data_IF_483793292008
#
_entry.id   IF_483793292008
#
_cell.length_a   1.000
_cell.length_b   1.000
_cell.length_c   1.000
_cell.angle_alpha   90.00
_cell.angle_beta   90.00
_cell.angle_gamma   90.00
#
_symmetry.space_group_name_H-M   'P 1'
#
loop_
_entity.id
_entity.type
_entity.pdbx_description
1 polymer ?
#
# COMPACT_ATOMS: atom_id res chain seq x y z
N UNK A 1 -1.91 -4.04 -20.00
CA UNK A 1 -0.58 -3.71 -19.65
C UNK A 1 -0.41 -2.46 -20.54
N UNK A 2 0.65 -1.72 -19.73
CA UNK A 2 0.79 -0.13 -20.95
C UNK A 2 2.11 0.02 -20.46
N UNK A 3 3.10 1.11 -21.25
CA UNK A 3 4.30 1.64 -21.42
C UNK A 3 4.38 2.84 -21.71
N UNK A 4 5.18 3.42 -20.88
CA UNK A 4 5.11 5.02 -20.35
C UNK A 4 6.23 5.22 -21.49
N UNK A 5 7.57 4.53 -22.00
CA UNK A 5 8.73 4.82 -22.87
C UNK A 5 8.34 4.45 -24.16
N UNK A 6 7.49 4.34 -24.84
CA UNK A 6 7.94 3.34 -26.27
C UNK A 6 8.72 3.91 -27.37
N UNK A 7 9.23 5.15 -27.31
CA UNK A 7 10.56 5.15 -28.51
C UNK A 7 11.60 4.57 -28.66
N UNK A 8 11.90 3.48 -26.92
CA UNK A 8 13.31 2.67 -27.32
C UNK A 8 12.83 1.21 -27.71
N UNK A 9 11.73 0.66 -28.60
CA UNK A 9 11.53 -0.25 -29.41
C UNK A 9 11.24 -0.13 -30.55
N UNK A 10 11.82 -0.92 -31.04
CA UNK A 10 11.87 -1.06 -32.18
C UNK A 10 10.55 -0.98 -33.43
N UNK A 11 10.89 0.06 -34.12
CA UNK A 11 9.18 0.36 -34.85
C UNK A 11 8.50 -0.73 -35.56
N UNK A 12 7.20 -1.02 -35.24
CA UNK A 12 6.14 -2.27 -35.33
C UNK A 12 6.61 -3.55 -34.10
N UNK A 13 7.14 -3.16 -33.34
CA UNK A 13 7.25 -4.69 -31.77
C UNK A 13 5.87 -4.67 -31.43
N UNK A 14 5.31 -5.37 -31.15
CA UNK A 14 4.11 -5.98 -30.49
C UNK A 14 4.33 -6.61 -29.05
N UNK A 15 3.45 -6.12 -28.27
CA UNK A 15 3.46 -6.65 -26.58
C UNK A 15 2.69 -7.55 -26.56
N UNK A 16 3.21 -8.57 -26.28
CA UNK A 16 2.52 -10.23 -25.90
C UNK A 16 2.81 -10.44 -24.83
N UNK A 17 1.59 -10.39 -24.01
CA UNK A 17 1.73 -10.57 -22.84
C UNK A 17 0.96 -12.02 -22.40
N UNK A 18 1.37 -13.33 -21.76
CA UNK A 18 0.76 -14.63 -21.43
C UNK A 18 0.65 -15.02 -20.23
N UNK A 19 -0.50 -15.53 -19.44
CA UNK A 19 -0.51 -16.11 -18.18
C UNK A 19 0.69 -17.41 -18.30
N UNK A 20 1.42 -17.50 -17.18
CA UNK A 20 1.93 -18.92 -17.24
C UNK A 20 1.90 -19.56 -16.02
N UNK A 21 1.90 -21.00 -15.68
CA UNK A 21 1.38 -21.34 -14.32
C UNK A 21 2.87 -21.01 -13.65
N UNK A 22 1.90 -21.17 -12.14
CA UNK A 22 3.19 -20.78 -10.99
C UNK A 22 3.88 -21.96 -10.95
N UNK A 23 5.25 -22.15 -11.01
CA UNK A 23 5.76 -23.64 -10.56
C UNK A 23 6.32 -23.59 -9.14
N UNK A 24 6.51 -24.93 -9.07
CA UNK A 24 7.40 -25.48 -7.08
C UNK A 24 8.32 -24.47 -7.38
N UNK A 25 9.16 -24.45 -8.32
CA UNK A 25 10.49 -23.45 -8.13
C UNK A 25 10.21 -21.93 -8.14
N UNK A 26 9.00 -21.71 -8.62
CA UNK A 26 8.83 -19.91 -8.51
C UNK A 26 8.60 -19.99 -7.31
N UNK A 27 7.05 -20.71 -6.89
CA UNK A 27 6.83 -20.81 -5.28
C UNK A 27 8.09 -20.71 -4.11
N UNK A 28 8.90 -21.63 -4.05
CA UNK A 28 10.42 -21.69 -3.48
C UNK A 28 10.80 -20.36 -3.71
N UNK A 29 10.79 -20.04 -4.98
CA UNK A 29 11.98 -18.95 -4.97
C UNK A 29 11.20 -17.68 -4.47
N UNK A 30 9.71 -17.32 -4.29
CA UNK A 30 9.32 -16.57 -3.70
C UNK A 30 9.17 -16.83 -2.06
N UNK A 31 9.21 -17.48 -1.71
CA UNK A 31 9.42 -17.74 -0.27
C UNK A 31 10.83 -17.30 0.47
N UNK A 32 11.79 -17.56 -0.54
CA UNK A 32 12.72 -16.95 -0.12
C UNK A 32 13.32 -15.84 -0.26
N UNK A 33 12.62 -14.66 -1.72
CA UNK A 33 12.63 -13.50 -2.05
C UNK A 33 11.90 -12.59 -0.55
N UNK A 34 10.57 -13.69 0.20
CA UNK A 34 10.11 -12.88 1.18
C UNK A 34 10.47 -13.07 2.50
N UNK A 35 11.63 -14.21 2.21
CA UNK A 35 11.96 -14.75 3.92
C UNK A 35 12.74 -12.90 4.86
N UNK A 36 11.80 -12.71 5.87
CA UNK A 36 11.83 -11.94 6.83
C UNK A 36 11.38 -10.79 6.52
N UNK A 37 9.85 -10.62 5.69
CA UNK A 37 8.54 -9.90 5.65
C UNK A 37 7.90 -9.89 6.77
N UNK A 38 7.14 -9.25 6.75
CA UNK A 38 5.66 -9.12 7.50
C UNK A 38 4.41 -9.68 6.35
N UNK A 39 4.79 -9.68 5.32
CA UNK A 39 3.85 -9.74 4.39
C UNK A 39 3.23 -10.93 3.60
N UNK A 40 2.06 -11.04 4.01
CA UNK A 40 1.35 -12.37 3.44
C UNK A 40 1.23 -12.17 2.01
N UNK A 41 1.29 -13.76 1.33
CA UNK A 41 0.44 -13.90 0.22
C UNK A 41 -0.56 -14.31 0.18
N UNK A 42 -1.59 -13.43 -0.10
CA UNK A 42 -2.83 -13.69 -0.49
C UNK A 42 -3.29 -14.82 -1.78
N UNK A 43 -2.54 -13.97 -3.44
CA UNK A 43 -2.42 -15.28 -4.30
C UNK A 43 -1.24 -14.61 -4.83
N UNK A 44 -1.24 -15.48 -5.41
CA UNK A 44 0.07 -15.26 -6.49
C UNK A 44 -0.64 -15.63 -8.19
N UNK A 45 0.33 -14.92 -9.03
CA UNK A 45 0.15 -14.99 -10.47
C UNK A 45 1.67 -14.51 -11.17
N UNK A 46 1.28 -15.39 -12.08
CA UNK A 46 2.98 -15.46 -13.66
C UNK A 46 2.49 -14.95 -14.67
N UNK A 47 3.04 -14.19 -15.13
CA UNK A 47 2.59 -13.68 -16.45
C UNK A 47 4.70 -13.84 -17.38
N UNK A 48 4.45 -14.53 -18.94
CA UNK A 48 5.58 -13.94 -19.59
C UNK A 48 4.98 -12.87 -20.26
N UNK A 49 5.84 -11.68 -20.33
CA UNK A 49 5.78 -10.59 -21.20
C UNK A 49 6.93 -10.51 -22.06
N UNK A 50 6.74 -10.01 -23.08
CA UNK A 50 7.71 -10.10 -24.51
C UNK A 50 7.59 -9.03 -25.66
N UNK A 51 7.97 -8.25 -26.30
CA UNK A 51 8.14 -7.47 -27.24
C UNK A 51 8.23 -8.31 -28.39
N UNK A 52 7.97 -8.53 -29.73
CA UNK A 52 7.73 -9.33 -30.53
C UNK A 52 8.04 -8.69 -32.09
N UNK A 53 8.71 -8.78 -32.91
CA UNK A 53 9.19 -8.23 -34.08
C UNK A 53 9.57 -8.93 -35.43
N UNK A 54 8.63 -9.67 -36.22
CA UNK A 54 8.48 -10.18 -36.83
C UNK A 54 8.90 -11.67 -36.60
N UNK A 55 8.08 -11.69 -35.73
CA UNK A 55 8.49 -13.15 -34.66
C UNK A 55 9.36 -13.67 -34.27
N UNK A 56 10.32 -12.69 -33.68
CA UNK A 56 11.16 -12.96 -32.92
C UNK A 56 11.33 -11.81 -31.76
N UNK A 57 11.60 -12.33 -30.17
CA UNK A 57 11.64 -10.89 -29.30
C UNK A 57 12.94 -10.42 -29.96
N UNK A 58 12.13 -8.97 -28.76
CA UNK A 58 12.75 -7.50 -29.28
C UNK A 58 12.93 -7.19 -27.73
N UNK A 59 14.03 -6.81 -27.38
CA UNK A 59 14.24 -6.08 -26.05
C UNK A 59 13.98 -4.77 -25.82
N UNK A 60 13.61 -3.44 -24.98
CA UNK A 60 13.63 -2.39 -25.21
C UNK A 60 15.00 -1.90 -25.00
N UNK A 61 15.95 -0.68 -25.75
CA UNK A 61 17.04 0.12 -25.13
C UNK A 61 17.32 0.61 -24.18
N UNK A 62 16.41 0.65 -23.57
CA UNK A 62 16.32 1.51 -22.06
C UNK A 62 15.38 0.86 -21.18
N UNK A 63 15.28 1.61 -20.04
CA UNK A 63 14.06 1.34 -19.02
C UNK A 63 12.64 1.66 -19.34
N UNK A 64 11.71 0.98 -19.50
CA UNK A 64 10.58 1.13 -19.70
C UNK A 64 9.50 1.05 -18.38
N UNK A 65 8.51 1.77 -18.28
CA UNK A 65 7.53 1.51 -17.32
C UNK A 65 6.67 0.97 -17.31
N UNK A 66 6.43 -0.11 -16.81
CA UNK A 66 4.93 -1.08 -16.99
C UNK A 66 4.51 -0.83 -16.02
N UNK A 67 3.02 -1.12 -16.50
CA UNK A 67 1.84 -0.65 -15.66
C UNK A 67 0.75 -2.27 -15.72
N UNK A 68 0.26 -2.60 -14.74
CA UNK A 68 -0.27 -3.99 -15.25
C UNK A 68 -1.58 -3.60 -14.32
N UNK A 69 -3.02 -3.78 -14.82
CA UNK A 69 -4.61 -3.79 -14.01
C UNK A 69 -4.36 -5.37 -14.29
N UNK A 70 -4.80 -6.01 -12.67
CA UNK A 70 -4.83 -7.19 -13.05
C UNK A 70 -5.95 -7.32 -11.86
N UNK A 71 -7.39 -8.48 -12.13
CA UNK A 71 -8.53 -8.59 -11.85
C UNK A 71 -7.83 -9.53 -10.66
N UNK A 72 -6.75 -9.84 -10.30
CA UNK A 72 -5.94 -10.23 -8.54
C UNK A 72 -5.44 -9.49 -7.58
N UNK A 73 -5.60 -7.74 -8.22
CA UNK A 73 -5.25 -6.99 -7.30
C UNK A 73 -6.21 -5.68 -7.30
N UNK A 74 -6.65 -5.46 -6.47
CA UNK A 74 -8.15 -5.02 -5.92
C UNK A 74 -7.87 -3.77 -5.32
N UNK A 75 -8.54 -2.41 -5.33
CA UNK A 75 -8.55 -1.37 -4.68
C UNK A 75 -8.32 -1.36 -3.44
N UNK A 76 -7.19 -1.06 -2.52
CA UNK A 76 -7.25 -1.24 -1.52
C UNK A 76 -5.13 -2.51 -1.17
N UNK A 77 -5.80 -3.26 -2.14
CA UNK A 77 -4.36 -4.36 -1.70
C UNK A 77 -2.83 -4.11 -1.78
N UNK A 78 -2.16 -4.25 -1.65
CA UNK A 78 -0.49 -4.59 -1.96
C UNK A 78 -0.32 -5.86 -3.06
N UNK A 79 0.76 -5.41 -3.81
CA UNK A 79 1.32 -6.45 -4.45
C UNK A 79 3.18 -6.15 -4.73
N UNK A 80 3.71 -6.86 -4.86
CA UNK A 80 5.29 -7.33 -4.95
C UNK A 80 5.09 -7.58 -6.68
N UNK A 81 5.92 -7.19 -7.72
CA UNK A 81 6.82 -7.64 -8.48
C UNK A 81 7.88 -8.24 -8.85
N UNK A 82 7.97 -9.37 -9.28
CA UNK A 82 9.27 -10.11 -9.14
C UNK A 82 9.36 -10.75 -10.70
N UNK A 83 10.88 -10.23 -11.18
CA UNK A 83 11.67 -11.22 -12.55
C UNK A 83 11.97 -12.38 -11.57
N UNK A 84 11.79 -13.48 -12.26
CA UNK A 84 11.76 -14.77 -12.08
C UNK A 84 13.26 -15.22 -13.42
N UNK A 85 14.82 -15.14 -12.83
CA UNK A 85 15.98 -15.49 -13.32
C UNK A 85 16.02 -17.15 -13.50
N UNK A 86 15.43 -17.84 -14.58
CA UNK A 86 15.25 -19.15 -14.40
C UNK A 86 16.39 -20.19 -14.75
N UNK A 87 17.28 -19.14 -15.01
CA UNK A 87 19.17 -20.01 -14.86
C UNK A 87 19.32 -19.89 -13.57
N UNK A 88 18.86 -19.61 -12.64
CA UNK A 88 19.56 -19.01 -11.31
C UNK A 88 18.59 -19.67 -10.06
N UNK A 89 17.47 -19.70 -10.78
CA UNK A 89 15.94 -20.25 -9.79
C UNK A 89 15.68 -18.97 -8.76
N UNK A 90 15.88 -17.15 -9.47
CA UNK A 90 15.72 -16.77 -8.51
C UNK A 90 14.93 -15.53 -8.54
N UNK A 91 14.42 -14.85 -7.52
CA UNK A 91 13.65 -13.72 -7.64
C UNK A 91 13.69 -12.60 -7.24
N UNK A 92 14.39 -11.85 -8.56
CA UNK A 92 14.29 -10.21 -8.19
C UNK A 92 13.38 -9.22 -8.17
N UNK A 93 13.24 -8.40 -7.53
CA UNK A 93 12.25 -7.80 -6.44
C UNK A 93 12.59 -6.30 -7.54
N UNK A 94 11.42 -6.12 -8.56
CA UNK A 94 10.89 -4.91 -8.83
C UNK A 94 11.09 -3.41 -8.50
N UNK A 95 10.95 -3.55 -7.52
CA UNK A 95 10.68 -2.28 -6.45
C UNK A 95 9.18 -1.93 -6.90
N UNK A 96 8.32 -2.60 -7.26
CA UNK A 96 6.87 -2.05 -7.55
C UNK A 96 6.27 -1.40 -6.73
N UNK A 97 5.38 -0.13 -7.38
CA UNK A 97 4.19 0.71 -6.74
C UNK A 97 2.83 -0.02 -7.05
N UNK A 98 2.49 -0.41 -6.31
CA UNK A 98 0.86 -0.30 -5.75
C UNK A 98 -0.13 0.73 -5.90
N UNK A 99 -1.31 1.52 -6.90
CA UNK A 99 -1.28 2.48 -6.43
C UNK A 99 -2.86 2.21 -5.68
N UNK A 100 -3.58 3.05 -5.03
CA UNK A 100 -4.65 2.93 -4.28
C UNK A 100 -5.79 2.31 -4.97
N UNK A 101 -5.97 2.58 -6.53
CA UNK A 101 -6.89 1.69 -7.27
C UNK A 101 -6.76 0.02 -7.82
N UNK A 102 -5.26 -0.38 -7.30
CA UNK A 102 -5.14 -1.45 -7.54
C UNK A 102 -3.96 -1.65 -9.09
N UNK A 103 -3.39 -0.55 -9.83
CA UNK A 103 -2.94 -0.72 -10.33
C UNK A 103 -0.99 -0.99 -10.11
N UNK A 104 -0.33 -1.49 -10.55
CA UNK A 104 0.93 -2.19 -10.52
C UNK A 104 1.76 -1.44 -11.51
N UNK A 105 2.40 -1.16 -11.10
CA UNK A 105 3.82 -0.17 -11.53
C UNK A 105 5.35 -0.48 -11.70
N UNK A 106 5.75 -0.72 -12.25
CA UNK A 106 7.69 -1.26 -11.87
C UNK A 106 8.43 -0.75 -13.34
N UNK A 107 9.77 -0.81 -13.57
CA UNK A 107 10.36 -0.33 -14.22
C UNK A 107 11.15 -1.60 -14.63
N UNK A 108 11.72 -2.13 -15.93
CA UNK A 108 11.94 -3.14 -16.10
C UNK A 108 13.02 -2.44 -17.67
N UNK A 109 14.16 -3.38 -17.91
CA UNK A 109 15.28 -3.02 -19.49
C UNK A 109 15.06 -4.35 -20.42
N UNK A 110 14.54 -5.56 -19.87
CA UNK A 110 14.64 -6.84 -20.09
C UNK A 110 12.97 -7.37 -19.94
N UNK A 111 12.76 -8.27 -20.65
CA UNK A 111 10.75 -8.91 -20.43
C UNK A 111 11.11 -10.02 -20.24
N UNK A 112 10.53 -10.94 -19.79
CA UNK A 112 10.48 -12.70 -19.60
C UNK A 112 9.43 -12.57 -18.33
N UNK A 113 9.40 -13.61 -17.83
CA UNK A 113 8.58 -14.11 -16.51
C UNK A 113 8.61 -13.24 -15.85
N UNK A 114 7.30 -12.57 -15.04
CA UNK A 114 7.04 -11.90 -13.58
C UNK A 114 6.43 -12.38 -13.19
N UNK A 115 6.69 -12.69 -12.09
CA UNK A 115 5.52 -13.14 -10.86
C UNK A 115 5.29 -11.55 -9.88
N UNK A 116 3.85 -11.77 -9.68
CA UNK A 116 2.75 -11.15 -9.05
C UNK A 116 2.31 -11.52 -7.98
N UNK A 117 3.28 -10.92 -6.94
CA UNK A 117 2.49 -11.60 -5.49
C UNK A 117 1.03 -10.93 -4.79
N UNK A 118 0.51 -10.80 -4.89
CA UNK A 118 -1.11 -9.34 -4.21
C UNK A 118 -0.72 -10.28 -2.73
N UNK A 119 -0.89 -9.28 -1.60
CA UNK A 119 -0.97 -9.73 -0.52
C UNK A 119 -1.95 -8.91 0.52
N UNK A 120 -3.24 -8.25 -0.64
CA UNK A 120 -4.16 -8.55 -0.12
C UNK A 120 -4.37 -6.97 0.28
N UNK A 121 -5.64 -6.49 1.44
CA UNK A 121 -5.34 -5.31 1.96
C UNK A 121 -4.32 -5.00 2.56
N UNK A 122 -4.17 -3.88 2.50
CA UNK A 122 -3.01 -3.40 3.33
C UNK A 122 -3.47 -2.27 4.15
N UNK A 123 -4.54 -2.43 4.18
CA UNK A 123 -5.45 -0.52 4.72
C UNK A 123 -5.01 -1.21 6.20
N UNK A 124 -5.05 0.25 6.99
CA UNK A 124 -4.74 -0.16 8.46
C UNK A 124 -5.75 0.64 9.26
N UNK A 125 -6.70 0.00 10.06
CA UNK A 125 -7.47 0.51 10.70
C UNK A 125 -6.96 1.37 11.60
N UNK A 126 -7.67 2.51 11.65
CA UNK A 126 -7.95 3.71 13.00
C UNK A 126 -9.06 4.09 13.49
N UNK A 127 -8.75 4.12 15.18
CA UNK A 127 -9.85 4.25 16.01
C UNK A 127 -10.18 5.27 16.45
N UNK A 128 -11.18 6.41 16.19
CA UNK A 128 -10.90 7.66 16.89
C UNK A 128 -11.79 7.40 17.66
N UNK A 129 -11.05 7.86 19.19
CA UNK A 129 -11.96 8.00 20.76
C UNK A 129 -11.70 9.49 21.11
N UNK A 130 -12.75 9.79 21.61
CA UNK A 130 -13.21 11.42 22.18
C UNK A 130 -13.38 11.61 23.56
N UNK A 131 -12.47 12.18 24.46
CA UNK A 131 -12.55 12.36 25.68
C UNK A 131 -12.89 13.82 26.01
N UNK A 132 -13.33 14.08 27.25
CA UNK A 132 -13.18 15.28 27.99
C UNK A 132 -11.60 15.34 28.57
N UNK A 133 -10.84 16.02 28.61
CA UNK A 133 -9.80 16.01 29.04
C UNK A 133 -9.74 16.24 30.63
N UNK A 134 -10.45 17.34 31.12
CA UNK A 134 -10.63 17.02 32.45
C UNK A 134 -11.05 16.11 33.47
N UNK A 135 -12.08 15.43 32.63
CA UNK A 135 -12.50 14.07 33.45
C UNK A 135 -11.32 13.14 33.13
N UNK A 136 -10.69 12.95 32.20
CA UNK A 136 -10.18 11.98 31.98
C UNK A 136 -8.56 12.09 32.87
N UNK A 137 -7.95 13.25 33.13
CA UNK A 137 -7.02 13.44 34.08
C UNK A 137 -7.16 13.73 35.27
N UNK A 138 -8.76 13.52 35.77
CA UNK A 138 -9.24 12.71 37.41
C UNK A 138 -8.82 11.33 36.82
N UNK A 139 -8.72 10.18 36.21
CA UNK A 139 -8.75 9.19 36.18
C UNK A 139 -10.73 8.55 35.99
N UNK A 140 -11.52 9.28 35.39
CA UNK A 140 -12.53 8.75 35.51
C UNK A 140 -12.62 8.12 33.63
N UNK A 141 -12.05 7.48 33.29
CA UNK A 141 -12.11 7.03 31.66
C UNK A 141 -13.13 7.13 31.41
N UNK A 142 -14.29 6.02 31.72
CA UNK A 142 -15.73 5.84 30.99
C UNK A 142 -16.45 6.78 30.81
N UNK A 143 -16.24 7.80 32.14
CA UNK A 143 -17.11 9.12 32.06
C UNK A 143 -16.63 9.98 31.40
N UNK A 144 -15.13 10.10 31.01
CA UNK A 144 -14.62 11.19 30.44
C UNK A 144 -15.03 11.04 28.68
N UNK A 145 -15.73 9.90 28.18
CA UNK A 145 -16.01 9.83 26.82
C UNK A 145 -17.21 10.30 26.37
N UNK A 146 -17.18 11.40 25.46
CA UNK A 146 -17.94 11.81 25.42
C UNK A 146 -18.38 11.88 23.84
N UNK A 147 -18.02 10.95 23.12
CA UNK A 147 -18.90 10.65 22.08
C UNK A 147 -18.41 9.08 21.45
N UNK A 148 -18.91 8.45 20.55
CA UNK A 148 -18.78 7.19 20.21
C UNK A 148 -17.49 6.74 19.67
N UNK A 149 -16.90 5.56 19.21
CA UNK A 149 -15.40 5.62 18.35
C UNK A 149 -15.89 5.93 17.38
N UNK A 150 -15.03 6.63 16.23
CA UNK A 150 -15.38 6.52 15.12
C UNK A 150 -14.15 5.69 14.72
N UNK A 151 -14.55 4.58 13.77
CA UNK A 151 -13.47 3.66 13.42
C UNK A 151 -13.60 3.50 11.49
N UNK A 152 -11.84 3.80 11.37
CA UNK A 152 -12.05 4.51 9.32
C UNK A 152 -10.99 3.26 9.23
N UNK A 153 -10.95 2.57 7.67
CA UNK A 153 -9.90 2.39 7.38
C UNK A 153 -8.93 3.45 6.34
N UNK A 154 -7.81 3.20 6.29
CA UNK A 154 -7.06 4.29 5.51
C UNK A 154 -5.59 3.34 4.89
N UNK A 155 -5.25 3.78 3.64
CA UNK A 155 -4.19 3.18 3.20
C UNK A 155 -2.85 4.17 4.51
N UNK A 156 -1.80 2.87 4.50
CA UNK A 156 -0.29 2.93 5.31
C UNK A 156 -0.42 4.07 4.37
N UNK A 157 0.62 5.22 5.85
CA UNK A 157 0.75 6.57 5.29
C UNK A 157 0.10 7.89 4.46
N UNK A 158 -1.01 7.28 5.01
CA UNK A 158 -2.25 8.72 4.99
C UNK A 158 -2.17 9.02 6.37
N UNK A 159 -2.81 10.65 5.89
CA UNK A 159 -3.02 11.10 7.37
C UNK A 159 -3.83 11.19 7.87
N UNK A 160 -4.66 11.21 8.87
CA UNK A 160 -6.02 11.43 9.69
C UNK A 160 -6.30 12.79 9.39
N UNK A 161 -7.67 13.15 8.86
CA UNK A 161 -8.62 13.78 8.80
C UNK A 161 -10.01 13.89 8.86
N UNK A 162 -10.47 15.44 9.26
CA UNK A 162 -12.27 15.08 9.93
C UNK A 162 -12.56 14.42 11.75
N UNK A 163 -11.40 14.38 12.34
CA UNK A 163 -11.36 13.76 13.63
C UNK A 163 -11.98 14.68 14.57
N UNK A 164 -11.81 16.01 14.52
CA UNK A 164 -12.64 16.65 15.35
C UNK A 164 -14.24 16.75 14.86
N UNK A 165 -14.77 16.31 16.19
CA UNK A 165 -16.26 15.97 15.90
C UNK A 165 -17.19 16.97 16.61
N UNK A 166 -16.47 17.84 18.06
CA UNK A 166 -17.08 18.31 18.99
C UNK A 166 -17.49 20.03 18.52
N UNK A 167 -18.65 20.51 18.02
CA UNK A 167 -18.44 21.58 17.58
C UNK A 167 -18.61 22.55 18.83
N UNK A 168 -18.84 22.25 20.03
CA UNK A 168 -18.72 23.54 21.47
C UNK A 168 -17.78 22.90 22.16
N UNK A 169 -16.64 22.78 21.57
CA UNK A 169 -15.43 21.87 22.28
C UNK A 169 -14.27 22.86 21.82
N UNK A 170 -12.95 22.86 21.99
CA UNK A 170 -11.70 23.16 20.95
C UNK A 170 -10.92 21.83 21.75
N UNK A 171 -10.09 21.61 20.66
CA UNK A 171 -9.02 20.48 20.69
C UNK A 171 -8.42 20.78 21.48
N UNK A 172 -7.40 20.06 22.87
CA UNK A 172 -6.87 20.18 23.79
C UNK A 172 -5.53 19.90 23.07
N UNK A 173 -5.40 18.36 22.76
CA UNK A 173 -4.21 17.66 21.91
C UNK A 173 -4.80 16.43 22.19
N UNK A 174 -3.92 15.52 21.27
CA UNK A 174 -4.59 14.22 20.41
C UNK A 174 -2.88 13.30 21.17
N UNK A 175 -3.68 11.89 21.25
CA UNK A 175 -2.87 10.73 21.15
C UNK A 175 -3.00 9.89 20.05
N UNK A 176 -1.59 9.54 19.62
CA UNK A 176 -1.76 8.06 18.66
C UNK A 176 -0.87 7.18 19.64
N UNK A 177 -1.25 5.99 19.80
CA UNK A 177 -0.78 4.76 20.39
C UNK A 177 -0.30 5.29 21.53
N UNK A 178 -1.03 6.43 22.29
CA UNK A 178 -0.83 6.56 23.73
C UNK A 178 0.82 8.22 23.57
N UNK A 179 1.12 8.22 22.37
CA UNK A 179 2.27 9.58 22.37
C UNK A 179 1.17 10.63 21.84
N UNK A 180 1.62 11.59 22.43
CA UNK A 180 1.17 12.52 22.79
C UNK A 180 1.13 13.88 21.24
N UNK A 181 0.61 14.32 20.78
CA UNK A 181 0.87 15.61 20.03
C UNK A 181 -0.18 16.87 20.04
N UNK A 182 -0.02 18.21 19.80
CA UNK A 182 -0.70 18.97 19.65
C UNK A 182 -1.45 18.61 18.13
N UNK A 183 -2.72 19.42 17.97
CA UNK A 183 -3.44 19.50 16.75
C UNK A 183 -2.77 19.59 15.41
N UNK A 184 -1.73 20.70 15.33
CA UNK A 184 -0.73 20.63 14.03
C UNK A 184 -0.07 19.41 13.75
N UNK A 185 0.54 18.75 14.66
CA UNK A 185 1.40 18.08 14.52
C UNK A 185 0.54 16.42 14.02
N UNK A 186 -0.10 16.54 14.44
CA UNK A 186 -1.33 14.88 13.87
C UNK A 186 -1.31 15.53 12.54
N UNK A 187 -1.89 16.84 11.83
CA UNK A 187 -2.22 17.03 10.86
C UNK A 187 -1.21 16.74 9.71
N UNK A 188 0.20 16.72 10.63
CA UNK A 188 1.28 15.59 9.20
C UNK A 188 1.75 14.38 10.05
N UNK A 189 1.03 13.59 10.75
CA UNK A 189 1.23 12.33 10.60
C UNK A 189 1.13 11.15 10.07
N UNK A 190 1.59 10.71 9.57
CA UNK A 190 1.53 9.25 8.96
C UNK A 190 0.78 7.82 9.61
N UNK A 191 0.16 7.58 9.24
CA UNK A 191 -0.46 6.20 9.85
C UNK A 191 -0.04 5.04 8.69
N UNK A 192 0.75 4.24 9.92
CA UNK A 192 1.78 3.31 8.83
C UNK A 192 1.17 1.47 9.75
N UNK A 193 0.25 1.91 10.82
CA UNK A 193 -0.29 0.73 11.04
C UNK A 193 -1.68 0.60 12.15
N UNK A 194 -2.21 -0.44 12.49
CA UNK A 194 -3.48 -0.04 13.44
C UNK A 194 -3.06 0.87 14.47
N UNK A 195 -4.11 1.49 14.67
CA UNK A 195 -4.15 2.87 15.12
C UNK A 195 -4.87 3.21 15.79
N UNK A 196 -4.76 3.63 17.95
CA UNK A 196 -5.68 4.16 18.34
C UNK A 196 -5.44 5.68 18.63
N UNK A 197 -6.40 6.59 18.31
CA UNK A 197 -6.27 7.81 18.54
C UNK A 197 -6.93 8.85 19.24
N UNK A 198 -6.55 9.01 20.65
CA UNK A 198 -7.07 9.82 21.21
C UNK A 198 -7.70 10.75 20.86
N UNK A 199 -8.49 11.60 21.14
CA UNK A 199 -8.73 13.16 20.89
C UNK A 199 -9.40 13.98 21.91
N UNK A 200 -8.86 14.93 22.61
CA UNK A 200 -8.89 15.16 24.01
C UNK A 200 -9.32 16.82 24.11
N UNK A 201 -10.69 16.92 24.03
CA UNK A 201 -11.30 18.06 23.99
C UNK A 201 -11.68 19.44 25.89
N UNK A 202 -11.48 20.28 25.56
CA UNK A 202 -11.60 21.37 26.06
C UNK A 202 -12.99 22.47 26.47
N UNK A 203 -13.72 22.61 27.29
CA UNK A 203 -14.63 23.44 27.06
C UNK A 203 -14.16 24.59 26.13
N UNK A 204 -15.22 25.51 25.23
CA UNK A 204 -14.66 26.52 24.71
C UNK A 204 -14.89 27.51 25.91
N UNK A 205 -13.83 28.72 26.17
CA UNK A 205 -13.67 29.58 26.76
C UNK A 205 -14.79 30.67 26.13
N UNK A 206 -15.92 30.66 26.51
CA UNK A 206 -17.26 31.79 26.31
C UNK A 206 -16.80 33.10 26.68
N UNK A 207 -15.57 33.84 26.35
CA UNK A 207 -15.92 35.72 27.12
C UNK A 207 -16.89 36.11 26.12
#
# INVERSE_FOLDING_TARGET
VTLSNETDLPAGAELVVAPVAVTAEMEASIDKAMEGESKEKEEVVAYDISFVKDGKEVEPGATVQVQLSLAQVKEGDSASVYHFDETKNEMLDMNANTSADGEVTFGTDHFSKYVIVNHGDNNVTVTIEHYDNSKYQAQDEQSAKIYSDDVCTMAPGAKISDYNKALNWDVDHVQVNGEAFSQSELENIEIHEDSVVKVFYQAKNTD
#
